data_IF_519508129775
#
_entry.id   IF_519508129775
#
_cell.length_a   1.000
_cell.length_b   1.000
_cell.length_c   1.000
_cell.angle_alpha   90.00
_cell.angle_beta   90.00
_cell.angle_gamma   90.00
#
_symmetry.space_group_name_H-M   'P 1'
#
loop_
_entity.id
_entity.type
_entity.pdbx_description
1 polymer ?
#
# COMPACT_ATOMS: atom_id res chain seq x y z
N UNK A 1 6.29 15.28 38.87
CA UNK A 1 7.52 16.15 39.04
C UNK A 1 7.68 17.23 37.86
N UNK A 2 8.29 18.48 38.12
CA UNK A 2 8.68 19.57 37.56
C UNK A 2 10.06 19.75 37.51
N UNK A 3 10.37 20.07 36.21
CA UNK A 3 11.49 20.56 35.96
C UNK A 3 11.73 21.82 34.55
N UNK A 4 12.57 22.12 33.91
CA UNK A 4 13.39 22.90 32.72
C UNK A 4 13.28 21.75 31.60
N UNK A 5 14.12 20.92 31.94
CA UNK A 5 14.45 19.51 30.88
C UNK A 5 14.74 18.44 31.66
N UNK A 6 14.58 17.41 31.09
CA UNK A 6 14.93 16.08 31.38
C UNK A 6 15.50 15.43 29.92
N UNK A 7 16.52 14.69 30.51
CA UNK A 7 17.40 13.56 29.19
C UNK A 7 17.40 12.38 29.86
N UNK A 8 16.58 11.64 29.20
CA UNK A 8 17.00 9.74 29.13
C UNK A 8 18.49 9.46 28.46
N UNK A 9 19.54 9.33 28.85
CA UNK A 9 20.28 8.83 28.13
C UNK A 9 20.94 10.38 27.79
N UNK A 10 21.82 10.97 28.79
CA UNK A 10 22.52 12.48 28.41
C UNK A 10 23.94 12.07 27.30
N UNK A 11 24.61 11.19 27.79
CA UNK A 11 25.38 11.01 27.41
C UNK A 11 26.24 9.53 26.39
N UNK A 12 27.33 9.74 25.79
CA UNK A 12 27.79 9.20 24.87
C UNK A 12 27.74 7.72 26.01
N UNK A 13 27.12 6.16 25.17
CA UNK A 13 27.24 5.23 26.18
C UNK A 13 26.68 4.94 27.21
N UNK A 14 25.93 6.49 28.08
CA UNK A 14 24.79 6.02 28.77
C UNK A 14 23.69 5.40 28.72
N UNK A 15 22.92 4.44 29.32
CA UNK A 15 21.82 4.25 29.35
C UNK A 15 20.66 4.36 30.53
N UNK A 16 19.56 5.35 29.95
CA UNK A 16 18.78 5.62 30.60
C UNK A 16 17.50 4.93 30.30
N UNK A 17 16.12 4.67 31.59
CA UNK A 17 15.12 4.31 31.13
C UNK A 17 14.21 5.17 32.14
N UNK A 18 12.87 5.55 31.61
CA UNK A 18 11.79 6.35 32.58
C UNK A 18 10.56 5.23 32.35
N UNK A 19 9.82 5.27 33.67
CA UNK A 19 8.15 4.58 33.36
C UNK A 19 7.39 5.98 33.93
N UNK A 20 6.35 6.19 33.21
CA UNK A 20 4.91 7.17 34.14
C UNK A 20 3.86 6.17 33.32
N UNK A 21 3.63 5.62 34.86
CA UNK A 21 2.36 4.72 34.78
C UNK A 21 1.24 5.14 35.92
N UNK A 22 0.14 4.45 35.55
CA UNK A 22 -0.91 4.83 36.89
C UNK A 22 -1.76 6.08 36.56
N UNK A 23 -3.09 5.98 36.28
CA UNK A 23 -3.62 7.34 36.59
C UNK A 23 -3.80 8.14 37.65
N UNK A 24 -3.33 9.51 37.05
CA UNK A 24 -2.82 10.78 37.55
C UNK A 24 -1.64 10.92 37.82
N UNK A 25 -0.25 10.26 37.48
CA UNK A 25 0.90 10.23 37.46
C UNK A 25 1.17 10.92 36.29
N UNK A 26 2.08 12.15 36.49
CA UNK A 26 2.43 13.46 35.75
C UNK A 26 3.58 13.51 35.73
N UNK A 27 4.35 13.77 34.85
CA UNK A 27 5.94 14.71 34.48
C UNK A 27 5.73 15.51 33.85
N UNK A 28 5.46 16.61 34.66
CA UNK A 28 5.90 18.33 33.93
C UNK A 28 7.09 18.44 33.50
N UNK A 29 7.48 18.94 32.21
CA UNK A 29 8.76 19.77 31.97
C UNK A 29 8.18 20.91 31.05
N UNK A 30 8.54 22.09 31.65
CA UNK A 30 8.55 23.53 31.22
C UNK A 30 8.73 23.51 29.66
N UNK A 31 10.08 23.30 29.27
CA UNK A 31 10.78 23.54 27.72
C UNK A 31 10.79 21.93 27.07
N UNK A 32 11.71 21.02 27.15
CA UNK A 32 11.95 19.56 26.99
C UNK A 32 11.98 18.34 27.42
N UNK A 33 11.56 17.29 26.91
CA UNK A 33 11.84 15.89 26.98
C UNK A 33 12.89 15.30 26.19
N UNK A 34 13.55 14.73 26.26
CA UNK A 34 14.95 14.28 25.60
C UNK A 34 15.01 12.47 25.97
N UNK A 35 14.08 11.73 24.57
CA UNK A 35 15.02 10.10 24.78
C UNK A 35 16.10 10.09 24.18
N UNK A 36 17.19 9.91 24.50
CA UNK A 36 18.05 9.09 23.73
C UNK A 36 18.78 10.91 23.41
N UNK A 37 19.82 11.45 23.93
CA UNK A 37 19.72 12.95 23.79
C UNK A 37 21.44 12.10 22.86
N UNK A 38 22.31 11.93 23.76
CA UNK A 38 23.76 11.53 22.95
C UNK A 38 23.93 9.86 23.11
N UNK A 39 23.01 9.27 23.91
CA UNK A 39 23.41 7.87 24.46
C UNK A 39 21.84 7.07 24.24
N UNK A 40 21.79 6.12 24.84
CA UNK A 40 20.74 4.73 24.67
C UNK A 40 19.54 5.88 26.20
N UNK A 41 18.20 6.05 25.29
CA UNK A 41 16.93 6.29 26.54
C UNK A 41 15.90 5.58 25.93
N UNK A 42 15.47 5.44 27.03
CA UNK A 42 13.86 4.60 26.73
C UNK A 42 12.67 5.09 27.88
N UNK A 43 11.67 5.77 26.70
CA UNK A 43 10.64 5.96 28.19
C UNK A 43 9.03 5.43 27.47
N UNK A 44 8.77 5.09 28.70
CA UNK A 44 7.34 4.07 28.75
C UNK A 44 6.59 5.44 29.38
N UNK A 45 5.09 5.07 28.82
CA UNK A 45 4.13 6.04 29.27
C UNK A 45 2.76 5.34 29.15
N UNK A 46 2.32 5.15 30.09
CA UNK A 46 1.11 3.48 30.43
C UNK A 46 0.32 3.42 31.13
N UNK A 47 -0.91 2.81 31.13
CA UNK A 47 -2.09 2.66 32.23
C UNK A 47 -2.05 4.37 33.14
N UNK A 48 -2.61 5.14 32.06
CA UNK A 48 -3.23 6.67 32.36
C UNK A 48 -1.93 7.80 32.76
N UNK A 49 -1.16 7.33 32.64
CA UNK A 49 -0.04 8.17 32.90
C UNK A 49 0.17 9.06 32.05
N UNK A 50 0.31 10.33 32.23
CA UNK A 50 0.69 11.40 30.88
C UNK A 50 2.64 12.13 31.62
N UNK A 51 2.96 12.49 29.96
CA UNK A 51 4.26 13.29 30.56
C UNK A 51 3.48 15.07 29.70
N UNK A 52 3.88 15.89 30.11
CA UNK A 52 3.64 17.06 29.56
C UNK A 52 4.87 17.94 29.30
N UNK A 53 5.59 18.40 27.92
CA UNK A 53 6.55 19.04 27.68
C UNK A 53 6.07 20.41 26.88
N UNK A 54 7.10 21.37 26.51
CA UNK A 54 7.34 22.14 25.30
C UNK A 54 6.91 21.29 23.88
N UNK A 55 8.67 20.59 24.20
CA UNK A 55 8.80 20.03 23.14
C UNK A 55 9.23 18.25 23.55
N UNK A 56 9.57 17.53 22.69
CA UNK A 56 9.86 16.22 21.98
C UNK A 56 11.09 15.99 21.63
N UNK A 57 11.87 15.16 21.99
CA UNK A 57 12.92 14.75 21.11
C UNK A 57 13.15 13.19 21.14
N UNK A 58 13.00 12.14 20.36
CA UNK A 58 13.81 11.05 20.43
C UNK A 58 14.51 11.04 19.25
N UNK A 59 15.94 10.03 20.06
CA UNK A 59 17.11 9.59 19.07
C UNK A 59 17.51 10.90 18.60
N UNK A 60 17.77 12.21 19.75
CA UNK A 60 18.35 13.61 18.80
C UNK A 60 19.37 13.30 18.06
N UNK A 61 20.89 13.19 18.60
CA UNK A 61 22.22 13.45 17.69
C UNK A 61 22.59 11.93 17.49
N UNK A 62 23.27 12.03 16.33
CA UNK A 62 23.93 11.21 15.72
C UNK A 62 24.68 9.94 16.61
N UNK A 63 24.14 8.69 16.25
CA UNK A 63 24.82 7.78 17.54
C UNK A 63 24.01 7.84 19.05
N UNK A 64 22.86 8.25 19.47
CA UNK A 64 21.85 8.14 20.40
C UNK A 64 20.94 7.04 19.81
N UNK A 65 20.22 6.19 20.90
CA UNK A 65 18.67 5.22 20.10
C UNK A 65 17.81 5.87 21.11
N UNK A 66 16.97 6.29 20.78
CA UNK A 66 15.42 6.59 22.03
C UNK A 66 14.61 5.79 20.88
N UNK A 67 13.56 5.23 22.37
CA UNK A 67 12.75 4.35 22.58
C UNK A 67 11.54 5.04 23.42
N UNK A 68 10.46 5.43 22.77
CA UNK A 68 9.05 5.53 23.28
C UNK A 68 8.01 4.77 23.04
N UNK A 69 7.35 4.74 23.76
CA UNK A 69 6.63 3.61 23.99
C UNK A 69 4.99 4.36 24.88
N UNK A 70 3.81 4.87 23.94
CA UNK A 70 2.56 5.18 24.79
C UNK A 70 1.72 4.44 24.79
N UNK A 71 1.02 3.74 26.02
CA UNK A 71 0.16 2.29 25.89
C UNK A 71 -0.93 2.82 26.93
N UNK A 72 -2.20 2.02 26.53
CA UNK A 72 -3.44 2.05 27.32
C UNK A 72 -4.30 3.01 27.26
N UNK A 73 -5.59 3.12 27.76
CA UNK A 73 -6.43 4.45 27.90
C UNK A 73 -5.98 5.60 28.67
N UNK A 74 -6.28 6.65 28.22
CA UNK A 74 -5.74 7.99 28.83
C UNK A 74 -4.21 8.24 29.18
N UNK A 75 -3.20 7.51 28.87
CA UNK A 75 -1.83 7.86 28.35
C UNK A 75 -1.76 8.47 27.59
N UNK A 76 -0.71 9.46 27.53
CA UNK A 76 -0.39 10.38 26.72
C UNK A 76 0.72 11.18 27.22
N UNK A 77 1.58 11.81 25.96
CA UNK A 77 2.44 12.21 26.03
C UNK A 77 2.11 13.99 25.28
N UNK A 78 1.78 15.05 25.88
CA UNK A 78 1.12 16.43 25.41
C UNK A 78 2.10 17.50 25.05
N UNK A 79 2.54 17.82 23.68
CA UNK A 79 3.38 18.74 23.70
C UNK A 79 3.34 20.09 23.04
N UNK A 80 3.01 21.39 23.78
CA UNK A 80 2.64 22.42 23.59
C UNK A 80 3.46 22.97 22.07
N UNK A 81 4.63 22.26 21.62
CA UNK A 81 5.33 22.93 20.29
C UNK A 81 5.56 21.58 19.30
N UNK A 82 6.54 21.22 19.22
CA UNK A 82 7.52 20.31 18.26
C UNK A 82 7.72 18.96 18.65
N UNK A 83 7.15 17.93 18.20
CA UNK A 83 7.82 16.84 18.13
C UNK A 83 8.86 16.02 16.98
N UNK A 84 10.39 16.09 17.44
CA UNK A 84 11.23 15.11 16.39
C UNK A 84 11.68 14.03 16.90
N UNK A 85 11.57 12.96 15.94
CA UNK A 85 11.95 11.21 15.86
C UNK A 85 12.71 11.34 14.71
N UNK A 86 14.01 11.01 15.65
CA UNK A 86 15.48 10.40 15.04
C UNK A 86 16.30 11.66 14.34
N UNK A 87 16.18 13.03 15.09
CA UNK A 87 16.89 13.77 14.71
C UNK A 87 16.89 15.09 15.73
N UNK A 88 17.41 16.45 15.32
CA UNK A 88 16.85 18.04 15.71
C UNK A 88 15.98 18.77 14.71
N UNK A 89 16.24 20.03 14.97
CA UNK A 89 16.03 20.87 14.49
C UNK A 89 16.46 21.57 13.39
N UNK A 90 16.46 20.79 12.07
CA UNK A 90 17.06 20.99 10.92
C UNK A 90 18.17 20.15 10.22
N UNK A 91 18.28 18.73 11.16
CA UNK A 91 19.17 18.09 10.69
C UNK A 91 18.75 16.49 11.71
N UNK A 92 18.84 15.16 10.77
CA UNK A 92 18.78 13.81 11.06
C UNK A 92 19.89 13.64 12.39
N UNK A 93 19.58 13.01 12.80
CA UNK A 93 20.11 12.64 14.32
C UNK A 93 20.15 10.74 14.43
N UNK A 94 19.99 10.63 15.46
CA UNK A 94 20.21 8.82 16.09
C UNK A 94 19.08 7.81 15.77
N UNK A 95 19.19 6.88 15.98
CA UNK A 95 17.71 6.20 15.83
C UNK A 95 16.88 6.32 16.72
N UNK A 96 15.86 6.20 16.42
CA UNK A 96 14.40 6.52 17.01
C UNK A 96 13.29 5.92 16.67
N UNK A 97 12.59 5.88 17.85
CA UNK A 97 11.21 4.45 17.94
C UNK A 97 10.28 5.25 18.49
N UNK A 98 9.17 6.23 18.21
CA UNK A 98 8.05 5.96 18.85
C UNK A 98 6.72 5.07 18.18
N UNK A 99 6.37 4.54 19.48
CA UNK A 99 5.38 3.45 19.38
C UNK A 99 3.84 3.74 20.41
N UNK A 100 2.78 4.24 19.58
CA UNK A 100 1.24 4.61 19.89
C UNK A 100 0.43 3.24 19.95
N UNK A 101 0.10 2.30 21.08
CA UNK A 101 -0.30 1.61 20.97
C UNK A 101 -1.95 1.98 21.44
N UNK A 102 -2.62 1.12 21.50
CA UNK A 102 -3.92 1.24 21.78
C UNK A 102 -4.39 2.03 22.92
N UNK A 103 -5.56 3.14 22.80
CA UNK A 103 -5.72 4.10 23.95
C UNK A 103 -4.58 5.14 24.41
N UNK A 104 -3.20 4.53 23.70
CA UNK A 104 -2.44 5.83 23.99
C UNK A 104 -2.48 6.98 23.08
N UNK A 105 -1.89 8.56 23.52
CA UNK A 105 -1.91 9.53 22.54
C UNK A 105 -0.37 10.40 22.36
N UNK A 106 0.13 10.77 21.11
CA UNK A 106 0.99 12.18 20.95
C UNK A 106 0.01 13.02 20.86
N UNK A 107 0.28 13.87 21.67
CA UNK A 107 -0.55 15.19 21.37
C UNK A 107 0.07 16.18 21.05
N UNK A 108 0.52 16.96 20.05
CA UNK A 108 1.58 17.84 19.71
C UNK A 108 1.07 19.27 18.90
N UNK A 109 0.84 20.10 19.83
CA UNK A 109 -0.14 21.32 19.11
C UNK A 109 0.58 22.22 18.16
N UNK A 110 2.00 21.58 17.51
CA UNK A 110 2.07 22.26 16.47
C UNK A 110 3.06 21.27 15.20
N UNK A 111 4.17 20.76 15.24
CA UNK A 111 4.76 20.28 14.00
C UNK A 111 5.45 18.67 14.54
N UNK A 112 5.33 18.07 13.75
CA UNK A 112 5.94 16.67 13.77
C UNK A 112 6.92 16.38 12.95
N UNK A 113 8.23 16.08 13.20
CA UNK A 113 9.30 15.89 12.00
C UNK A 113 9.80 14.65 12.27
N UNK A 114 9.70 13.58 11.51
CA UNK A 114 10.49 12.13 11.37
C UNK A 114 11.32 12.08 10.48
N UNK A 115 12.62 12.08 10.86
CA UNK A 115 13.76 12.03 10.15
C UNK A 115 14.28 10.43 9.82
N UNK A 116 15.37 10.56 8.83
CA UNK A 116 15.90 9.19 8.53
C UNK A 116 17.13 9.04 9.97
N UNK A 117 16.91 8.16 10.38
CA UNK A 117 16.27 6.50 10.31
C UNK A 117 15.10 6.47 11.77
N UNK A 118 14.67 7.22 12.11
CA UNK A 118 13.17 7.68 12.75
C UNK A 118 12.39 7.11 12.47
N UNK A 119 11.14 6.26 13.09
CA UNK A 119 10.61 5.49 12.83
C UNK A 119 9.00 6.27 14.03
N UNK A 120 7.74 6.29 13.69
CA UNK A 120 6.87 6.47 14.27
C UNK A 120 5.62 4.92 13.75
N UNK A 121 5.29 4.48 14.93
CA UNK A 121 4.17 3.84 14.57
C UNK A 121 3.24 3.77 15.56
N UNK A 122 2.34 3.68 14.46
CA UNK A 122 0.86 3.13 15.35
C UNK A 122 0.11 1.76 15.26
N UNK A 123 -0.01 1.27 16.56
CA UNK A 123 -0.76 -0.02 17.09
C UNK A 123 -2.03 0.54 17.76
N UNK A 124 -2.57 0.75 17.26
CA UNK A 124 -4.16 1.34 17.39
C UNK A 124 -3.79 2.81 18.51
N UNK A 125 -3.05 2.89 18.34
CA UNK A 125 -2.86 4.47 18.69
C UNK A 125 -3.31 6.09 17.60
N UNK A 126 -2.87 6.79 18.92
CA UNK A 126 -3.57 8.46 18.02
C UNK A 126 -2.02 9.23 18.20
N UNK A 127 -1.48 9.86 17.14
CA UNK A 127 -1.08 10.93 16.77
C UNK A 127 -1.65 12.24 16.23
N UNK A 128 -1.87 13.00 17.29
CA UNK A 128 -2.25 14.59 16.79
C UNK A 128 -1.45 15.73 16.53
N UNK A 129 -1.68 16.09 15.48
CA UNK A 129 -0.73 17.37 14.88
C UNK A 129 -1.47 18.35 14.23
N UNK A 130 -0.75 19.77 14.14
CA UNK A 130 -1.26 20.57 13.07
C UNK A 130 -0.57 20.70 11.80
N UNK A 131 0.57 20.22 11.83
CA UNK A 131 1.43 19.62 10.71
C UNK A 131 2.69 18.34 11.22
N UNK A 132 3.05 17.62 9.70
CA UNK A 132 3.78 16.98 9.96
C UNK A 132 4.79 16.61 8.70
N UNK A 133 6.37 16.16 8.70
CA UNK A 133 7.13 16.04 7.70
C UNK A 133 7.44 14.51 8.21
N UNK A 134 7.07 13.89 7.04
CA UNK A 134 8.06 12.48 7.21
C UNK A 134 9.21 12.15 6.39
N UNK A 135 10.57 12.10 6.54
CA UNK A 135 11.62 11.70 5.57
C UNK A 135 11.81 10.45 6.33
N UNK A 136 11.43 9.85 7.57
CA UNK A 136 12.11 8.77 8.10
C UNK A 136 10.60 7.59 7.44
N UNK A 137 9.78 7.01 8.53
CA UNK A 137 9.20 5.92 8.58
C UNK A 137 7.64 6.12 9.30
N UNK A 138 6.66 6.38 8.37
CA UNK A 138 5.16 6.36 9.05
C UNK A 138 4.97 4.91 9.11
N UNK A 139 4.40 4.13 10.25
CA UNK A 139 4.13 2.80 9.96
C UNK A 139 2.74 2.06 11.41
N UNK A 140 2.16 1.03 11.07
CA UNK A 140 1.21 0.46 11.68
C UNK A 140 -0.09 0.95 11.54
N UNK A 141 -0.91 0.47 12.50
CA UNK A 141 -2.24 0.49 12.50
C UNK A 141 -3.19 2.06 13.30
N UNK A 142 -3.92 2.37 13.40
CA UNK A 142 -4.28 3.57 14.05
C UNK A 142 -4.26 4.72 13.30
N UNK A 143 -5.30 6.03 14.00
CA UNK A 143 -4.94 7.21 13.49
C UNK A 143 -4.26 8.11 13.59
N UNK A 144 -3.32 9.07 12.47
CA UNK A 144 -2.42 9.84 12.38
C UNK A 144 -3.36 11.27 11.97
N UNK A 145 -4.16 11.77 13.52
CA UNK A 145 -4.98 13.06 13.31
C UNK A 145 -3.77 14.37 13.52
N UNK A 146 -3.79 14.39 11.43
CA UNK A 146 -2.62 15.57 11.40
C UNK A 146 -3.12 16.16 9.76
N UNK A 147 -3.48 17.94 10.58
CA UNK A 147 -4.36 18.53 9.60
C UNK A 147 -2.95 18.49 8.20
N UNK A 148 -2.45 18.53 8.18
CA UNK A 148 -1.46 18.28 7.20
C UNK A 148 -0.04 17.51 7.20
N UNK A 149 0.04 16.68 6.24
CA UNK A 149 1.19 15.69 6.31
C UNK A 149 1.77 15.69 4.85
N UNK A 150 2.94 16.37 5.43
CA UNK A 150 4.27 15.89 3.75
C UNK A 150 5.06 14.41 4.48
N UNK A 151 5.27 14.02 3.23
CA UNK A 151 6.37 12.84 3.01
C UNK A 151 7.25 13.27 1.83
N UNK A 152 8.76 12.99 2.24
CA UNK A 152 9.28 12.36 1.28
C UNK A 152 10.27 10.78 2.11
N UNK A 153 9.40 10.39 3.20
CA UNK A 153 9.81 9.23 3.42
C UNK A 153 8.88 8.14 3.21
N UNK A 154 8.83 7.10 3.81
CA UNK A 154 8.12 5.99 3.70
C UNK A 154 6.73 5.92 4.85
N UNK A 155 5.70 5.34 4.45
CA UNK A 155 4.25 5.21 4.81
C UNK A 155 4.07 4.13 4.54
N UNK A 156 3.98 2.66 5.80
CA UNK A 156 3.68 1.58 5.43
C UNK A 156 2.36 1.41 6.48
N UNK A 157 1.55 1.53 6.09
CA UNK A 157 0.20 1.04 7.02
C UNK A 157 0.38 -0.21 7.62
N UNK A 158 -0.47 -1.01 8.63
CA UNK A 158 -0.50 -2.24 9.40
C UNK A 158 1.14 -2.54 10.08
N UNK A 159 0.95 -3.41 10.56
CA UNK A 159 2.31 -4.27 11.31
C UNK A 159 1.91 -5.24 10.60
N UNK A 160 1.63 -5.36 8.87
CA UNK A 160 1.10 -6.61 7.96
C UNK A 160 0.37 -7.39 8.50
N UNK A 161 -1.19 -7.72 8.19
CA UNK A 161 -1.45 -6.70 7.49
C UNK A 161 -2.33 -6.01 8.12
N UNK A 162 -2.99 -4.48 8.10
CA UNK A 162 -3.42 -3.50 8.61
C UNK A 162 -4.12 -2.14 7.72
N UNK A 163 -4.69 -1.41 8.72
CA UNK A 163 -5.13 0.44 7.83
C UNK A 163 -4.67 0.80 8.66
N UNK A 164 -3.99 2.05 8.41
CA UNK A 164 -3.24 3.54 9.08
C UNK A 164 -4.32 4.61 8.25
N UNK A 165 -5.23 5.16 9.30
CA UNK A 165 -6.00 6.46 8.87
C UNK A 165 -5.49 7.90 9.08
N UNK A 166 -4.79 8.82 7.89
CA UNK A 166 -4.41 9.68 8.06
C UNK A 166 -5.84 10.62 7.88
N UNK A 167 -6.03 11.49 9.14
CA UNK A 167 -7.22 12.16 8.88
C UNK A 167 -6.37 13.69 8.76
N UNK A 168 -6.77 14.32 7.60
CA UNK A 168 -6.43 15.47 6.85
C UNK A 168 -5.42 15.21 5.49
N UNK A 169 -4.81 16.44 5.16
CA UNK A 169 -3.86 16.30 3.91
C UNK A 169 -3.15 15.45 3.57
N UNK A 170 -2.74 14.97 2.72
CA UNK A 170 -1.35 14.09 2.46
C UNK A 170 -0.67 14.85 1.12
N UNK A 171 0.75 15.20 1.05
CA UNK A 171 1.12 15.30 0.21
C UNK A 171 2.24 14.71 -0.03
N UNK A 172 2.83 13.13 -0.48
CA UNK A 172 3.75 12.99 -1.33
C UNK A 172 4.69 14.00 -2.71
N UNK A 173 6.08 13.54 -1.88
CA UNK A 173 7.15 14.13 -2.59
C UNK A 173 7.81 12.80 -3.51
N UNK A 174 8.32 13.20 -4.44
CA UNK A 174 9.02 12.01 -5.59
C UNK A 174 9.59 11.41 -5.01
N UNK A 175 10.23 11.22 -3.72
CA UNK A 175 11.28 10.41 -2.93
C UNK A 175 10.77 9.72 -2.01
N UNK A 176 8.88 9.72 -1.91
CA UNK A 176 8.14 9.10 -1.31
C UNK A 176 7.65 7.36 -1.59
N UNK A 177 7.60 6.51 -0.52
CA UNK A 177 7.09 5.15 -1.06
C UNK A 177 5.62 5.28 0.01
N UNK A 178 4.81 4.42 -0.98
CA UNK A 178 4.35 3.50 0.02
C UNK A 178 4.37 2.07 0.01
N UNK A 179 4.17 1.39 1.46
CA UNK A 179 4.41 0.38 0.83
C UNK A 179 2.99 -0.46 1.45
N UNK A 180 2.86 -1.67 0.33
CA UNK A 180 1.26 -2.41 1.12
C UNK A 180 1.43 -3.80 0.71
N UNK A 181 0.98 -4.38 1.71
CA UNK A 181 1.12 -5.74 1.72
C UNK A 181 -0.21 -6.32 1.04
N UNK A 182 -0.13 -7.45 0.27
CA UNK A 182 -1.57 -8.17 0.31
C UNK A 182 -0.90 -10.07 -0.09
N UNK A 183 -1.34 -10.54 1.38
CA UNK A 183 -1.90 -11.94 1.77
C UNK A 183 -2.87 -12.21 1.39
N UNK A 184 -3.92 -11.82 1.42
CA UNK A 184 -5.35 -12.38 0.98
C UNK A 184 -6.32 -11.70 0.69
N UNK A 185 -7.71 -12.05 0.50
CA UNK A 185 -8.64 -10.74 0.10
C UNK A 185 -9.39 -9.77 0.82
N UNK A 186 -9.07 -10.34 2.37
CA UNK A 186 -9.90 -9.45 3.27
C UNK A 186 -9.00 -8.06 3.88
N UNK A 187 -9.45 -6.89 3.49
CA UNK A 187 -9.29 -5.71 3.58
C UNK A 187 -8.74 -5.62 5.50
N UNK A 188 -7.85 -4.80 5.17
CA UNK A 188 -7.15 -4.57 7.00
C UNK A 188 -7.05 -5.66 7.64
N UNK A 189 -6.60 -6.99 7.27
CA UNK A 189 -6.93 -8.42 7.82
C UNK A 189 -5.87 -8.81 7.30
N UNK A 190 -5.79 -8.77 5.88
CA UNK A 190 -4.70 -9.81 4.74
C UNK A 190 -4.23 -8.95 4.11
N UNK A 191 -4.55 -7.71 4.02
CA UNK A 191 -4.07 -6.81 3.29
C UNK A 191 -3.78 -5.51 3.73
N UNK A 192 -3.04 -4.43 3.52
CA UNK A 192 -3.09 -3.06 3.79
C UNK A 192 -3.69 -2.52 3.03
N UNK A 193 -4.55 -1.36 4.02
CA UNK A 193 -5.21 -0.10 3.28
C UNK A 193 -4.68 1.25 4.25
N UNK A 194 -4.25 2.14 3.24
CA UNK A 194 -4.07 3.88 3.44
C UNK A 194 -5.18 4.55 3.07
N UNK A 195 -5.81 4.50 4.86
CA UNK A 195 -7.03 5.64 4.36
C UNK A 195 -6.57 7.19 4.52
N UNK A 196 -6.90 8.20 3.77
CA UNK A 196 -6.94 9.54 3.65
C UNK A 196 -8.07 10.00 3.59
N UNK A 197 -8.48 10.45 5.16
CA UNK A 197 -9.98 11.37 4.91
C UNK A 197 -10.00 12.36 4.17
N UNK A 198 -8.92 13.71 4.14
CA UNK A 198 -8.92 14.09 3.27
C UNK A 198 -8.07 14.22 2.43
N UNK A 199 -7.55 15.42 1.38
CA UNK A 199 -7.53 15.43 0.01
C UNK A 199 -5.96 14.77 0.01
N UNK A 200 -5.65 14.01 -0.96
CA UNK A 200 -4.78 13.62 -1.46
C UNK A 200 -3.64 14.29 -2.44
N UNK A 201 -2.53 14.32 -2.16
CA UNK A 201 -1.24 14.67 -3.87
C UNK A 201 -0.54 13.59 -3.85
N UNK A 202 -0.85 12.64 -4.57
CA UNK A 202 0.45 11.25 -4.54
C UNK A 202 1.60 11.60 -5.49
N UNK A 203 2.43 10.98 -5.43
CA UNK A 203 3.67 10.89 -6.60
C UNK A 203 4.54 9.55 -5.49
N UNK A 204 5.85 10.09 -6.19
CA UNK A 204 6.91 8.77 -6.15
C UNK A 204 6.20 7.41 -6.33
N UNK A 205 6.49 6.72 -5.32
CA UNK A 205 6.61 5.27 -5.24
C UNK A 205 5.59 4.05 -5.08
N UNK A 206 4.25 3.87 -5.28
CA UNK A 206 3.68 2.44 -4.47
C UNK A 206 4.81 1.63 -4.57
N UNK A 207 5.20 0.65 -3.23
CA UNK A 207 5.79 -0.46 -2.95
C UNK A 207 4.55 -1.83 -2.76
N UNK A 208 4.48 -2.64 -3.60
CA UNK A 208 3.52 -3.68 -3.42
C UNK A 208 4.49 -5.36 -2.46
N UNK A 209 4.17 -5.41 -1.64
CA UNK A 209 4.52 -7.53 -1.30
C UNK A 209 3.74 -7.78 -1.61
N UNK A 210 2.91 -9.16 -2.44
CA UNK A 210 2.54 -9.92 -2.57
C UNK A 210 3.26 -11.08 -2.65
N UNK A 211 3.67 -11.81 -1.73
CA UNK A 211 3.83 -13.03 -1.01
C UNK A 211 3.76 -13.29 -0.01
N UNK A 212 2.20 -14.53 0.76
CA UNK A 212 2.56 -15.30 1.70
C UNK A 212 1.70 -16.57 1.30
N UNK A 213 1.74 -16.98 -0.21
CA UNK A 213 1.37 -18.16 -0.92
C UNK A 213 -0.40 -17.70 -1.42
N UNK A 214 -0.53 -16.10 -1.39
CA UNK A 214 -1.63 -15.88 -2.14
C UNK A 214 -1.65 -15.70 -3.51
N UNK A 215 -2.51 -16.33 -4.28
CA UNK A 215 -2.73 -16.01 -5.55
C UNK A 215 -3.93 -15.14 -5.44
N UNK A 216 -4.51 -14.37 -6.12
CA UNK A 216 -5.49 -13.08 -6.00
C UNK A 216 -6.18 -13.84 -7.02
N UNK A 217 -8.00 -14.05 -6.95
CA UNK A 217 -8.79 -14.51 -7.95
C UNK A 217 -8.43 -13.79 -9.08
N UNK A 218 -9.16 -14.05 -10.63
CA UNK A 218 -9.19 -13.30 -11.72
C UNK A 218 -9.88 -11.83 -10.94
N UNK A 219 -9.83 -11.38 -11.97
CA UNK A 219 -10.10 -9.86 -11.68
C UNK A 219 -10.67 -9.44 -10.58
N UNK A 220 -9.70 -10.32 -9.29
CA UNK A 220 -9.87 -9.40 -8.35
C UNK A 220 -9.22 -8.21 -7.74
N UNK A 221 -10.47 -7.30 -6.96
CA UNK A 221 -9.78 -5.88 -6.68
C UNK A 221 -9.19 -5.78 -5.19
N UNK A 222 -7.99 -4.96 -4.95
CA UNK A 222 -8.13 -4.68 -3.91
C UNK A 222 -8.12 -2.95 -3.49
N UNK A 223 -8.50 -2.50 -2.78
CA UNK A 223 -8.74 -1.11 -2.43
C UNK A 223 -7.78 -0.80 -1.49
N UNK A 224 -6.16 -0.50 -1.93
CA UNK A 224 -5.02 -0.02 -1.14
C UNK A 224 -5.17 1.61 -0.67
N UNK A 225 -5.43 2.32 -1.16
CA UNK A 225 -5.80 3.61 -0.82
C UNK A 225 -7.13 4.47 -1.29
N UNK A 226 -7.18 4.67 -0.10
CA UNK A 226 -8.43 5.51 -0.07
C UNK A 226 -8.51 6.97 0.00
N UNK A 227 -9.29 8.38 -0.11
CA UNK A 227 -8.90 9.52 -0.20
C UNK A 227 -10.52 10.57 -0.45
N UNK A 228 -10.78 11.39 -0.16
CA UNK A 228 -11.63 12.44 0.11
C UNK A 228 -11.54 13.06 -2.06
N UNK A 229 -10.33 13.15 -2.22
CA UNK A 229 -9.87 14.05 -3.66
C UNK A 229 -8.34 13.60 -3.72
N UNK A 230 -7.92 13.77 -5.08
CA UNK A 230 -6.64 12.91 -5.63
C UNK A 230 -6.06 14.09 -5.74
N UNK A 231 -7.07 15.15 -6.55
CA UNK A 231 -6.74 15.91 -7.64
C UNK A 231 -6.33 16.18 -8.92
N UNK A 232 -6.67 14.60 -9.19
CA UNK A 232 -5.92 13.82 -10.48
C UNK A 232 -4.58 13.48 -10.48
N UNK A 233 -3.66 13.11 -9.22
CA UNK A 233 -2.79 12.64 -8.94
C UNK A 233 -2.52 11.24 -8.78
N UNK A 234 -1.37 11.12 -9.32
CA UNK A 234 -1.24 9.16 -9.22
C UNK A 234 0.49 9.45 -8.42
N UNK A 235 0.88 7.88 -8.32
CA UNK A 235 2.18 7.26 -7.62
C UNK A 235 2.85 7.19 -9.33
N UNK A 236 4.11 8.16 -9.13
CA UNK A 236 5.43 8.10 -10.12
C UNK A 236 5.76 6.80 -10.80
N UNK A 237 5.72 5.65 -9.94
CA UNK A 237 6.25 4.75 -10.02
C UNK A 237 5.50 3.57 -9.41
N UNK A 238 5.87 1.96 -9.84
CA UNK A 238 5.18 1.13 -9.28
C UNK A 238 5.86 0.14 -9.21
N UNK A 239 6.47 -0.85 -7.63
CA UNK A 239 7.05 -2.47 -7.64
C UNK A 239 6.12 -3.18 -7.28
N UNK A 240 7.00 -4.83 -7.58
CA UNK A 240 6.42 -5.60 -7.00
C UNK A 240 4.60 -5.63 -7.11
N UNK A 241 4.37 -5.55 -8.92
CA UNK A 241 2.70 -5.92 -8.80
C UNK A 241 2.89 -7.16 -9.53
N UNK A 242 4.06 -8.22 -9.90
CA UNK A 242 4.24 -8.84 -10.67
C UNK A 242 3.31 -10.21 -10.11
N UNK A 243 2.55 -11.57 -10.50
CA UNK A 243 2.35 -12.49 -9.76
C UNK A 243 2.76 -13.32 -10.40
N UNK A 244 2.97 -14.64 -9.16
CA UNK A 244 3.96 -15.72 -9.88
C UNK A 244 3.21 -16.11 -11.10
N UNK A 245 1.62 -16.44 -11.55
CA UNK A 245 1.01 -16.81 -12.66
C UNK A 245 1.27 -16.13 -14.45
N UNK A 246 2.20 -15.40 -14.21
CA UNK A 246 2.14 -14.59 -15.34
C UNK A 246 0.98 -13.05 -15.70
N UNK A 247 0.25 -13.14 -14.55
CA UNK A 247 -0.51 -11.74 -14.09
C UNK A 247 0.18 -10.68 -13.56
N UNK A 248 -0.78 -9.70 -12.84
CA UNK A 248 0.21 -8.26 -12.42
C UNK A 248 -1.49 -8.17 -11.80
N UNK A 249 -1.29 -7.24 -10.82
CA UNK A 249 -2.06 -6.28 -10.29
C UNK A 249 -1.81 -4.67 -10.90
N UNK A 250 -2.92 -4.48 -11.53
CA UNK A 250 -2.67 -3.17 -12.38
C UNK A 250 -3.54 -1.97 -11.28
N UNK A 251 -3.02 -1.11 -11.61
CA UNK A 251 -3.13 -0.09 -10.64
C UNK A 251 -4.38 0.49 -11.34
N UNK A 252 -5.44 1.32 -10.48
CA UNK A 252 -6.83 1.92 -11.28
C UNK A 252 -7.41 2.84 -10.31
N UNK A 253 -7.22 4.14 -10.70
CA UNK A 253 -7.93 5.46 -9.86
C UNK A 253 -9.05 5.19 -9.98
N UNK A 254 -9.76 5.82 -9.40
CA UNK A 254 -11.42 6.10 -9.27
C UNK A 254 -11.32 7.29 -8.48
N UNK A 255 -12.59 7.99 -8.43
CA UNK A 255 -12.45 9.60 -7.89
C UNK A 255 -12.48 9.22 -6.24
N UNK A 256 -11.78 8.58 -5.87
CA UNK A 256 -12.14 8.04 -4.55
C UNK A 256 -10.92 7.11 -3.69
N UNK A 257 -10.75 6.51 -4.98
CA UNK A 257 -9.71 5.07 -3.93
C UNK A 257 -8.57 5.23 -5.41
N UNK A 258 -7.69 4.17 -4.93
CA UNK A 258 -6.96 3.38 -5.55
C UNK A 258 -7.58 1.71 -5.48
N UNK A 259 -7.44 1.59 -6.59
CA UNK A 259 -7.52 -0.16 -6.71
C UNK A 259 -6.39 -0.77 -7.39
N UNK A 260 -6.35 -2.19 -6.64
CA UNK A 260 -5.25 -2.77 -7.46
C UNK A 260 -5.85 -4.16 -8.09
N UNK A 261 -6.19 -4.18 -9.71
CA UNK A 261 -6.85 -5.17 -10.20
C UNK A 261 -5.75 -6.23 -10.32
N UNK A 262 -6.04 -8.14 -9.99
CA UNK A 262 -5.61 -8.55 -10.86
C UNK A 262 -5.67 -9.25 -12.31
N UNK A 263 -4.96 -8.79 -12.99
CA UNK A 263 -5.17 -8.64 -14.73
C UNK A 263 -3.55 -9.41 -15.23
N UNK A 264 -4.11 -9.34 -16.53
CA UNK A 264 -2.97 -9.52 -17.36
C UNK A 264 -2.10 -8.21 -17.83
N UNK A 265 -0.84 -8.25 -17.72
CA UNK A 265 -0.78 -7.09 -18.59
C UNK A 265 -0.68 -6.74 -19.95
N UNK A 266 -1.17 -5.09 -20.31
CA UNK A 266 -1.60 -4.96 -21.67
C UNK A 266 -3.07 -5.11 -21.92
N UNK A 267 -3.92 -5.55 -20.97
CA UNK A 267 -5.38 -5.53 -21.04
C UNK A 267 -5.50 -3.69 -20.00
N UNK A 268 -5.60 -3.00 -21.26
CA UNK A 268 -5.99 -1.54 -20.63
C UNK A 268 -7.33 -1.07 -20.64
N UNK A 269 -8.30 -1.94 -21.37
CA UNK A 269 -9.68 -1.46 -20.78
C UNK A 269 -10.28 -2.07 -20.03
N UNK A 270 -9.39 -3.11 -19.18
CA UNK A 270 -9.90 -3.72 -18.18
C UNK A 270 -11.19 -5.22 -18.16
N UNK A 271 -11.31 -5.66 -19.42
CA UNK A 271 -12.38 -6.46 -19.97
C UNK A 271 -11.98 -7.73 -19.61
N UNK A 272 -10.83 -8.03 -19.21
CA UNK A 272 -10.11 -9.53 -18.98
C UNK A 272 -9.61 -10.03 -20.43
N UNK A 273 -8.87 -9.32 -21.23
CA UNK A 273 -8.99 -9.56 -22.12
C UNK A 273 -7.92 -8.79 -23.03
N UNK A 274 -6.46 -9.39 -23.41
CA UNK A 274 -5.77 -8.28 -24.18
C UNK A 274 -5.62 -8.51 -25.24
N UNK A 275 -6.58 -7.50 -25.88
CA UNK A 275 -7.07 -7.38 -27.58
C UNK A 275 -6.74 -6.37 -28.34
N UNK A 276 -7.56 -6.06 -29.16
CA UNK A 276 -7.39 -4.83 -30.51
C UNK A 276 -8.33 -3.74 -29.71
N UNK A 277 -8.56 -4.05 -28.35
CA UNK A 277 -9.47 -2.86 -27.70
C UNK A 277 -8.27 -1.83 -26.85
N UNK A 278 -7.23 -3.05 -26.35
CA UNK A 278 -5.96 -2.32 -25.23
C UNK A 278 -5.05 -1.54 -26.70
N UNK A 279 -4.79 -2.42 -27.32
CA UNK A 279 -4.11 -1.61 -28.47
C UNK A 279 -4.58 -0.33 -29.10
N UNK A 280 -5.87 0.12 -28.61
CA UNK A 280 -6.39 1.19 -29.78
C UNK A 280 -5.93 2.23 -28.29
N UNK A 281 -5.90 1.58 -27.24
CA UNK A 281 -5.81 2.63 -26.23
C UNK A 281 -4.62 3.01 -26.06
N UNK A 282 -3.29 2.21 -26.24
CA UNK A 282 -2.06 2.78 -26.49
C UNK A 282 -1.76 3.41 -27.65
N UNK A 283 -2.38 3.08 -28.56
CA UNK A 283 -2.21 4.00 -29.80
C UNK A 283 -2.74 5.37 -30.15
N UNK A 284 -4.13 5.50 -28.84
CA UNK A 284 -4.72 6.85 -28.75
C UNK A 284 -3.47 7.74 -28.13
N UNK A 285 -2.79 7.16 -27.06
CA UNK A 285 -2.05 7.54 -25.88
C UNK A 285 -0.57 7.73 -26.22
N UNK A 286 0.01 7.16 -27.54
CA UNK A 286 1.05 6.97 -27.97
C UNK A 286 2.42 8.52 -28.21
N UNK A 287 3.08 8.62 -26.90
CA UNK A 287 4.09 9.44 -26.90
C UNK A 287 2.88 11.03 -26.22
N UNK A 288 2.14 10.61 -25.72
CA UNK A 288 0.99 11.22 -24.79
C UNK A 288 1.92 12.35 -23.52
N UNK A 289 1.49 13.28 -23.00
CA UNK A 289 2.75 14.16 -21.99
C UNK A 289 2.52 12.65 -20.86
N UNK A 290 3.56 12.80 -20.13
CA UNK A 290 4.15 11.78 -19.38
C UNK A 290 3.17 12.29 -17.74
N UNK A 291 2.02 13.20 -17.58
CA UNK A 291 1.09 13.94 -16.73
C UNK A 291 -0.09 13.11 -16.87
N UNK A 292 -0.41 12.46 -17.89
CA UNK A 292 -1.79 11.91 -18.41
C UNK A 292 -1.82 11.12 -17.08
N UNK A 293 -3.44 10.97 -16.20
CA UNK A 293 -2.93 9.95 -14.71
C UNK A 293 -4.01 8.88 -15.34
N UNK A 294 -3.34 8.52 -16.35
CA UNK A 294 -4.18 6.93 -16.49
C UNK A 294 -4.07 5.48 -16.67
N UNK A 295 -2.88 5.83 -16.18
CA UNK A 295 -1.61 4.40 -16.82
C UNK A 295 -1.94 3.74 -17.51
N UNK A 296 -2.13 2.34 -16.88
CA UNK A 296 -2.39 1.09 -17.79
C UNK A 296 -3.96 1.29 -18.99
N UNK A 297 -4.93 2.21 -18.46
CA UNK A 297 -6.05 3.10 -19.29
C UNK A 297 -6.01 4.14 -20.01
N UNK A 298 -4.36 4.31 -19.76
CA UNK A 298 -3.77 5.56 -20.72
C UNK A 298 -2.60 4.60 -21.65
N UNK A 299 -2.47 2.97 -21.81
CA UNK A 299 -1.68 2.75 -22.42
C UNK A 299 -0.37 2.65 -21.79
N UNK A 300 0.14 2.62 -20.65
CA UNK A 300 1.11 2.86 -19.53
C UNK A 300 1.44 1.26 -19.03
N UNK A 301 1.14 0.14 -20.12
CA UNK A 301 0.82 -0.96 -19.65
C UNK A 301 2.21 -1.61 -18.78
N UNK A 302 3.36 -1.16 -18.60
CA UNK A 302 4.51 -1.35 -18.10
C UNK A 302 4.68 -0.32 -16.67
N UNK A 303 3.75 0.25 -16.55
CA UNK A 303 3.69 1.20 -15.31
C UNK A 303 4.82 2.03 -14.90
N UNK A 304 6.20 2.75 -15.76
CA UNK A 304 7.23 3.53 -15.81
C UNK A 304 6.95 5.17 -15.91
N UNK A 305 5.54 5.81 -16.21
CA UNK A 305 4.86 7.18 -16.76
C UNK A 305 4.76 7.53 -17.72
N UNK A 306 4.80 6.59 -18.96
CA UNK A 306 4.65 6.62 -19.98
C UNK A 306 4.17 6.17 -21.45
N UNK A 307 3.26 6.06 -22.39
CA UNK A 307 3.00 5.39 -23.03
C UNK A 307 3.89 5.57 -24.49
N UNK A 308 4.77 4.45 -24.88
CA UNK A 308 5.34 4.31 -25.97
C UNK A 308 5.83 2.86 -26.19
N UNK A 309 6.77 3.06 -27.08
CA UNK A 309 7.31 1.43 -28.13
C UNK A 309 7.34 0.14 -26.67
N UNK A 310 7.88 0.04 -25.32
CA UNK A 310 7.96 -0.70 -24.15
C UNK A 310 6.38 -1.19 -24.03
N UNK A 311 5.28 -0.40 -23.85
CA UNK A 311 4.19 -0.55 -23.66
C UNK A 311 3.81 -1.45 -25.06
N UNK A 312 3.62 -0.84 -26.09
CA UNK A 312 3.45 -2.47 -27.30
C UNK A 312 4.38 -3.42 -27.08
N UNK A 313 5.46 -3.66 -26.40
CA UNK A 313 5.61 -4.92 -26.18
C UNK A 313 5.44 -5.64 -25.05
N UNK A 314 4.92 -4.92 -24.07
CA UNK A 314 3.89 -5.23 -22.95
C UNK A 314 2.22 -5.74 -23.81
N UNK A 315 1.93 -5.46 -24.84
CA UNK A 315 0.15 -5.72 -25.16
C UNK A 315 0.94 -6.82 -26.17
N UNK A 316 1.87 -6.84 -27.18
CA UNK A 316 2.00 -7.88 -28.21
C UNK A 316 2.60 -8.93 -27.44
N UNK A 317 3.37 -8.96 -26.49
CA UNK A 317 3.81 -9.82 -25.77
C UNK A 317 2.71 -11.28 -25.08
N UNK A 318 1.24 -10.05 -24.75
CA UNK A 318 0.13 -10.82 -24.36
C UNK A 318 -0.87 -10.86 -25.05
N UNK A 319 -0.86 -10.52 -26.34
CA UNK A 319 -1.90 -10.26 -27.13
C UNK A 319 -3.04 -11.94 -26.81
N UNK A 320 -4.27 -11.64 -26.82
CA UNK A 320 -5.01 -12.96 -26.61
C UNK A 320 -5.24 -13.53 -25.47
N UNK A 321 -4.10 -13.48 -24.89
CA UNK A 321 -4.32 -13.77 -23.37
C UNK A 321 -5.45 -13.33 -22.82
N UNK A 322 -6.32 -14.40 -22.41
CA UNK A 322 -7.89 -14.44 -21.54
C UNK A 322 -7.89 -14.40 -20.43
N UNK A 323 -8.58 -13.62 -19.48
CA UNK A 323 -8.73 -14.37 -18.01
C UNK A 323 -10.18 -15.53 -18.42
N UNK A 324 -10.83 -15.11 -19.02
CA UNK A 324 -11.77 -16.24 -19.65
C UNK A 324 -11.25 -17.20 -20.07
N UNK A 325 -11.90 -18.14 -19.35
CA UNK A 325 -11.95 -19.62 -20.32
C UNK A 325 -12.37 -19.62 -21.60
N UNK A 326 -11.49 -20.26 -22.47
CA UNK A 326 -12.18 -20.75 -23.85
C UNK A 326 -12.90 -20.71 -24.21
N UNK A 327 -14.44 -19.86 -24.81
CA UNK A 327 -15.75 -20.41 -24.65
C UNK A 327 -15.14 -22.10 -25.86
N UNK A 328 -15.62 -22.98 -25.60
CA UNK A 328 -15.13 -24.52 -25.93
C UNK A 328 -16.35 -24.17 -26.96
N UNK A 329 -16.06 -24.01 -28.61
CA UNK A 329 -16.48 -23.92 -29.71
C UNK A 329 -16.84 -25.82 -29.66
N UNK A 330 -18.08 -26.20 -29.15
CA UNK A 330 -18.76 -26.94 -29.66
C UNK A 330 -18.35 -27.32 -31.43
N UNK A 331 -17.72 -27.77 -32.15
CA UNK A 331 -16.93 -27.54 -33.45
C UNK A 331 -18.16 -29.08 -33.33
N UNK A 332 -19.18 -28.93 -34.30
CA UNK A 332 -19.99 -30.33 -34.21
C UNK A 332 -19.08 -31.33 -35.18
N UNK A 333 -18.53 -31.88 -34.37
CA UNK A 333 -17.98 -33.06 -35.39
C UNK A 333 -19.07 -33.72 -36.61
N UNK A 334 -18.47 -33.64 -37.59
CA UNK A 334 -19.19 -34.13 -38.72
C UNK A 334 -20.07 -34.99 -38.01
N UNK A 335 -20.98 -35.24 -37.76
CA UNK A 335 -21.85 -36.54 -37.60
C UNK A 335 -21.43 -38.24 -38.11
N UNK A 336 -21.26 -38.68 -36.95
CA UNK A 336 -21.14 -40.23 -37.38
C UNK A 336 -21.80 -40.92 -37.99
N UNK A 337 -23.01 -40.09 -38.07
CA UNK A 337 -24.33 -40.66 -38.94
C UNK A 337 -23.86 -40.72 -40.66
N UNK A 338 -22.86 -40.16 -41.15
CA UNK A 338 -22.17 -40.09 -42.35
C UNK A 338 -21.48 -41.41 -42.82
N UNK A 339 -20.79 -41.82 -41.88
CA UNK A 339 -19.57 -43.29 -41.92
C UNK A 339 -20.53 -44.42 -41.18
N UNK A 340 -21.68 -44.19 -41.13
CA UNK A 340 -22.84 -45.73 -41.15
C UNK A 340 -23.43 -45.97 -41.89
N UNK A 341 -23.79 -44.92 -42.81
CA UNK A 341 -24.72 -45.27 -44.47
C UNK A 341 -24.16 -45.78 -45.25
N UNK A 342 -23.03 -46.43 -45.36
CA UNK A 342 -21.93 -46.81 -46.49
C UNK A 342 -21.61 -48.44 -46.41
N UNK A 343 -22.04 -48.87 -44.85
CA UNK A 343 -21.66 -50.25 -44.58
C UNK A 343 -22.64 -50.93 -45.16
N UNK A 344 -23.64 -51.01 -45.06
CA UNK A 344 -25.16 -51.83 -45.33
C UNK A 344 -25.91 -52.31 -46.81
N UNK A 345 -24.81 -51.53 -47.84
CA UNK A 345 -25.51 -51.73 -49.69
C UNK A 345 -24.76 -52.82 -49.56
N UNK A 346 -24.24 -53.83 -49.61
CA UNK A 346 -23.36 -54.80 -50.20
C UNK A 346 -24.01 -55.90 -49.80
N UNK A 347 -25.20 -56.43 -49.21
CA UNK A 347 -25.63 -58.01 -48.77
C UNK A 347 -27.10 -57.97 -48.92
N UNK A 348 -27.38 -57.40 -50.45
CA UNK A 348 -28.85 -57.86 -50.62
C UNK A 348 -28.94 -57.45 -52.38
N UNK A 349 -28.17 -57.83 -52.83
CA UNK A 349 -28.32 -58.60 -54.45
C UNK A 349 -27.99 -60.04 -54.38
N UNK A 350 -28.85 -60.88 -54.40
CA UNK A 350 -29.09 -62.49 -54.53
C UNK A 350 -30.34 -63.19 -55.62
N UNK A 351 -29.88 -62.97 -57.02
CA UNK A 351 -31.11 -63.36 -57.69
C UNK A 351 -31.26 -64.63 -57.59
N UNK A 352 -32.28 -64.51 -56.80
CA UNK A 352 -33.48 -65.85 -57.48
C UNK A 352 -33.55 -66.01 -58.76
N UNK A 353 -33.31 -66.89 -59.83
CA UNK A 353 -33.70 -67.26 -61.74
C UNK A 353 -35.12 -68.31 -61.08
N UNK A 354 -36.13 -68.34 -61.50
CA UNK A 354 -37.42 -69.11 -61.81
C UNK A 354 -37.15 -69.75 -62.25
N UNK A 355 -37.57 -71.22 -62.10
CA UNK A 355 -38.26 -72.09 -63.31
C UNK A 355 -39.22 -71.90 -64.31
N UNK A 356 -38.34 -72.35 -65.22
CA UNK A 356 -39.56 -72.26 -66.71
C UNK A 356 -39.96 -73.91 -66.44
N UNK A 357 -41.26 -73.93 -66.82
CA UNK A 357 -42.21 -74.90 -67.34
C UNK A 357 -43.26 -74.98 -68.73
N UNK A 358 -42.48 -75.52 -69.61
CA UNK A 358 -43.52 -75.71 -70.66
C UNK A 358 -44.04 -77.08 -70.61
N UNK A 359 -45.45 -77.49 -71.32
CA UNK A 359 -46.12 -78.10 -71.72
C UNK A 359 -45.75 -79.70 -72.36
#
# INVERSE_FOLDING_TARGET
VTALVSEIGQNATANGTATVTGGGSTWTQTDRVVVGEFGDGALDINAGGKVISANGFIGRYAGSTGQTTISGADSAWNMTGILLVGGDVGAAGGEAQLTVSAGGKADVSDTVVVWQPGTITLDGGEVEALTATNYGKLSGSGLWDVNNTTSTGTIAPGLSAGKLTLDGTLSLGAASTVEIEIYGSTAETQYDVLEIVGTAALAGTLAVDVDGGFTPAEAEAFGVVTFADDGGSEFDAYTGLGLDDGRALIPVYDSTALLLVASYFGDGNFDGVVDGLDYLIWAEHFDSDPSDPSGAAGGDFNGDGKTDGLDYLVWAGNFEQSIFAPIATTVPEPSALLMTCMGTITLYARPRRRRIATT
#
